data_IF_732045713016
#
_entry.id   IF_732045713016
#
_cell.length_a   1.000
_cell.length_b   1.000
_cell.length_c   1.000
_cell.angle_alpha   90.00
_cell.angle_beta   90.00
_cell.angle_gamma   90.00
#
_symmetry.space_group_name_H-M   'P 1'
#
loop_
_entity.id
_entity.type
_entity.pdbx_description
1 polymer ?
#
# COMPACT_ATOMS: atom_id res chain seq x y z
N UNK A 1 33.31 -10.61 -2.53
CA UNK A 1 31.98 -10.36 -1.90
C UNK A 1 32.12 -9.26 -2.18
N UNK A 2 30.82 -8.02 -2.42
CA UNK A 2 31.12 -6.56 -2.95
C UNK A 2 30.61 -6.61 -1.17
N UNK A 3 32.11 -5.09 -1.00
CA UNK A 3 31.70 -4.87 0.64
C UNK A 3 30.71 -4.57 1.49
N UNK A 4 30.14 -5.00 1.94
CA UNK A 4 28.76 -4.74 2.78
C UNK A 4 29.06 -3.27 3.93
N UNK A 5 30.61 -3.20 4.14
CA UNK A 5 30.51 -2.24 4.95
C UNK A 5 30.01 -0.72 3.99
N UNK A 6 30.93 -0.97 3.23
CA UNK A 6 31.11 0.09 2.00
C UNK A 6 29.52 -0.04 1.29
N UNK A 7 28.64 -1.16 1.33
CA UNK A 7 27.32 -0.56 0.75
C UNK A 7 26.34 0.38 2.25
N UNK A 8 26.41 0.07 3.26
CA UNK A 8 25.71 0.79 3.80
C UNK A 8 26.17 1.53 4.45
N UNK A 9 27.99 2.22 4.39
CA UNK A 9 28.33 3.20 4.66
C UNK A 9 27.46 4.45 3.44
N UNK A 10 27.85 3.99 2.11
CA UNK A 10 26.86 4.55 0.93
C UNK A 10 25.53 5.04 1.40
N UNK A 11 24.57 4.05 1.52
CA UNK A 11 23.09 4.32 2.46
C UNK A 11 22.91 5.24 3.43
N UNK A 12 23.55 4.88 4.18
CA UNK A 12 23.93 6.01 5.28
C UNK A 12 24.34 7.25 4.98
N UNK A 13 25.22 7.75 3.82
CA UNK A 13 25.89 8.68 3.93
C UNK A 13 24.51 9.31 2.90
N UNK A 14 24.34 8.90 2.14
CA UNK A 14 22.69 9.49 1.07
C UNK A 14 21.87 9.69 2.61
N UNK A 15 21.11 9.14 3.38
CA UNK A 15 20.29 9.56 4.22
C UNK A 15 20.61 10.46 4.96
N UNK A 16 21.80 10.49 5.84
CA UNK A 16 21.97 11.56 6.54
C UNK A 16 21.79 13.01 5.88
N UNK A 17 21.93 13.19 4.76
CA UNK A 17 21.87 14.24 3.51
C UNK A 17 20.45 14.61 3.03
N UNK A 18 19.69 13.83 2.71
CA UNK A 18 18.81 13.98 1.98
C UNK A 18 17.67 13.12 2.16
N UNK A 19 17.18 12.70 3.61
CA UNK A 19 16.38 12.44 4.34
C UNK A 19 14.97 13.03 3.81
N UNK A 20 13.83 12.17 3.37
CA UNK A 20 12.76 12.82 3.23
C UNK A 20 11.91 12.99 4.19
N UNK A 21 10.98 13.50 4.70
CA UNK A 21 10.60 14.37 5.54
C UNK A 21 8.68 13.66 5.86
N UNK A 22 8.71 12.24 6.61
CA UNK A 22 6.96 12.15 6.05
C UNK A 22 6.50 11.86 7.35
N UNK A 23 4.94 12.43 7.68
CA UNK A 23 3.93 12.49 9.16
C UNK A 23 4.01 11.20 9.46
N UNK A 24 4.43 9.69 9.28
CA UNK A 24 4.47 8.74 9.23
C UNK A 24 5.91 8.25 9.53
N UNK A 25 6.87 9.05 9.58
CA UNK A 25 7.93 8.79 10.24
C UNK A 25 8.35 9.14 11.80
N UNK A 26 7.40 10.20 11.82
CA UNK A 26 7.83 10.84 12.71
C UNK A 26 6.37 10.51 14.50
N UNK A 27 6.42 9.07 14.06
CA UNK A 27 5.23 8.31 15.03
C UNK A 27 5.77 6.74 14.83
N UNK A 28 5.59 6.65 16.74
CA UNK A 28 5.74 4.88 16.74
C UNK A 28 4.43 4.55 16.81
N UNK A 29 3.31 4.93 16.90
CA UNK A 29 1.67 4.57 16.72
C UNK A 29 1.89 3.44 15.53
N UNK A 30 1.35 1.59 16.07
CA UNK A 30 1.61 0.91 14.95
C UNK A 30 -0.23 1.15 13.84
N UNK A 31 -0.83 1.55 14.81
CA UNK A 31 -2.03 1.90 13.59
C UNK A 31 -1.72 3.27 12.60
N UNK A 32 -1.23 4.00 13.14
CA UNK A 32 -0.67 5.26 12.31
C UNK A 32 0.34 4.76 11.12
N UNK A 33 1.21 3.97 11.81
CA UNK A 33 2.23 3.60 10.34
C UNK A 33 1.32 2.15 9.85
N UNK A 34 0.64 1.14 10.06
CA UNK A 34 -0.36 0.48 9.21
C UNK A 34 -1.32 1.29 8.31
N UNK A 35 -1.52 2.40 8.63
CA UNK A 35 -2.62 3.10 8.01
C UNK A 35 -1.61 3.92 6.95
N UNK A 36 -0.81 4.08 6.95
CA UNK A 36 0.61 4.92 5.93
C UNK A 36 1.27 3.49 4.96
N UNK A 37 1.64 2.33 5.66
CA UNK A 37 2.01 1.12 4.93
C UNK A 37 1.04 0.96 3.83
N UNK A 38 -0.59 0.53 4.63
CA UNK A 38 -1.27 0.20 3.58
C UNK A 38 -2.00 1.39 2.13
N UNK A 39 -1.59 2.57 3.08
CA UNK A 39 -1.83 3.97 1.49
C UNK A 39 -0.57 3.70 0.64
N UNK A 40 0.12 3.67 1.11
CA UNK A 40 1.46 3.71 0.25
C UNK A 40 1.71 2.23 -0.89
N UNK A 41 0.90 1.26 -0.83
CA UNK A 41 0.73 0.37 -1.66
C UNK A 41 0.43 1.02 -3.07
N UNK A 42 1.80 0.92 -4.16
CA UNK A 42 1.43 1.30 -5.45
C UNK A 42 0.78 2.29 -5.64
N UNK A 43 1.21 3.56 -4.06
CA UNK A 43 0.82 4.86 -4.43
C UNK A 43 1.68 6.18 -4.20
N UNK A 44 2.18 7.03 -5.14
CA UNK A 44 2.96 8.24 -4.84
C UNK A 44 2.55 8.33 -3.01
N UNK A 45 4.13 9.08 -2.55
CA UNK A 45 3.49 9.48 -1.13
C UNK A 45 3.40 10.78 -1.53
N UNK A 46 3.66 11.65 -2.30
CA UNK A 46 2.74 13.36 -2.40
C UNK A 46 1.13 12.87 -2.57
N UNK A 47 0.66 11.88 -2.65
CA UNK A 47 -0.58 11.60 -2.88
C UNK A 47 -1.38 11.02 -1.68
N UNK A 48 -0.20 10.54 -0.76
CA UNK A 48 -0.31 9.62 -0.14
C UNK A 48 -0.58 10.88 1.52
N UNK A 49 0.51 12.00 1.60
CA UNK A 49 0.58 12.59 2.35
C UNK A 49 -0.63 13.11 2.80
N UNK A 50 -1.24 14.16 1.69
CA UNK A 50 -2.49 14.60 2.59
C UNK A 50 -3.37 13.95 3.12
N UNK A 51 -3.86 12.83 1.98
CA UNK A 51 -4.97 11.73 2.44
C UNK A 51 -4.74 11.07 4.19
N UNK A 52 -3.11 10.62 4.22
CA UNK A 52 -3.64 10.42 5.14
C UNK A 52 -3.40 11.15 6.81
N UNK A 53 -3.34 12.48 6.42
CA UNK A 53 -3.50 13.28 7.73
C UNK A 53 -4.61 13.67 7.44
N UNK A 54 -5.92 13.74 6.82
CA UNK A 54 -6.91 13.82 6.32
C UNK A 54 -7.92 12.40 6.98
N UNK A 55 -7.43 11.56 6.84
CA UNK A 55 -7.34 9.84 7.51
C UNK A 55 -7.58 10.00 8.81
N UNK A 56 -6.11 10.32 9.04
CA UNK A 56 -6.27 10.21 10.74
C UNK A 56 -7.06 11.25 11.85
N UNK A 57 -7.46 12.18 10.68
CA UNK A 57 -8.00 13.40 11.41
C UNK A 57 -9.46 12.45 11.62
N UNK A 58 -9.94 12.23 10.87
CA UNK A 58 -11.24 11.49 11.19
C UNK A 58 -11.56 9.92 11.46
N UNK A 59 -10.46 9.09 11.83
CA UNK A 59 -10.23 8.17 12.47
C UNK A 59 -8.79 7.80 12.95
N UNK A 60 -8.77 8.75 14.25
CA UNK A 60 -7.62 8.73 15.25
C UNK A 60 -7.01 7.56 15.82
N UNK A 61 -7.93 6.68 15.87
CA UNK A 61 -7.84 4.88 16.38
C UNK A 61 -8.21 3.97 15.77
N UNK A 62 -7.68 2.81 16.05
CA UNK A 62 -8.13 1.92 15.56
C UNK A 62 -10.16 1.32 16.22
N UNK A 63 -10.57 1.77 16.95
CA UNK A 63 -11.75 1.72 17.22
C UNK A 63 -12.86 3.39 16.58
N UNK A 64 -12.09 3.84 16.28
CA UNK A 64 -12.66 5.09 14.97
C UNK A 64 -13.37 4.53 13.46
N UNK A 65 -11.89 3.79 13.13
CA UNK A 65 -12.10 3.21 12.17
C UNK A 65 -12.71 1.65 11.85
N UNK A 66 -12.80 1.26 13.31
CA UNK A 66 -13.56 0.40 13.03
C UNK A 66 -15.16 0.09 13.28
N UNK A 67 -15.45 1.29 13.88
CA UNK A 67 -16.86 2.16 14.15
C UNK A 67 -17.68 2.86 12.90
N UNK A 68 -16.84 2.97 12.13
CA UNK A 68 -16.65 4.02 10.88
C UNK A 68 -18.01 3.08 9.84
N UNK A 69 -18.84 3.63 9.37
CA UNK A 69 -19.22 3.34 8.49
C UNK A 69 -18.35 2.91 7.23
N UNK A 70 -18.67 2.23 6.08
CA UNK A 70 -18.12 1.52 5.17
C UNK A 70 -18.13 2.71 4.46
N UNK A 71 -18.69 3.57 4.18
CA UNK A 71 -19.13 4.53 2.93
C UNK A 71 -18.29 5.81 3.69
N UNK A 72 -18.07 6.06 4.92
CA UNK A 72 -17.53 6.95 5.48
C UNK A 72 -15.40 6.82 5.22
N UNK A 73 -15.20 5.25 5.58
CA UNK A 73 -13.92 5.09 4.96
C UNK A 73 -14.08 5.09 3.95
N UNK A 74 -14.53 4.60 2.61
CA UNK A 74 -14.52 5.09 1.25
C UNK A 74 -14.68 6.23 0.80
N UNK A 75 -15.31 7.23 1.60
CA UNK A 75 -15.15 8.35 0.60
C UNK A 75 -13.83 9.59 1.20
N UNK A 76 -13.13 8.80 2.34
CA UNK A 76 -12.14 9.16 2.84
C UNK A 76 -10.68 8.47 1.85
N UNK A 77 -10.81 7.10 1.11
CA UNK A 77 -9.85 6.93 0.93
C UNK A 77 -9.99 7.31 -0.87
N UNK A 78 -11.04 7.88 -1.40
CA UNK A 78 -11.07 8.71 -2.57
C UNK A 78 -10.08 9.48 -3.14
N UNK A 79 -9.46 9.06 -4.11
CA UNK A 79 -8.24 9.37 -4.92
C UNK A 79 -6.83 8.92 -4.84
N UNK A 80 -6.78 7.37 -3.61
CA UNK A 80 -5.45 6.77 -3.46
C UNK A 80 -5.71 5.47 -4.45
N UNK A 81 -7.19 5.07 -5.06
CA UNK A 81 -7.00 3.88 -6.04
C UNK A 81 -7.09 3.03 -4.72
N UNK A 82 -7.42 1.72 -5.81
CA UNK A 82 -7.65 0.14 -5.27
C UNK A 82 -7.88 0.11 -3.64
N UNK A 83 -9.66 0.87 -4.19
CA UNK A 83 -10.68 1.08 -2.76
C UNK A 83 -9.80 -0.18 -2.08
N UNK A 84 -9.82 -1.85 -2.12
CA UNK A 84 -9.72 -2.71 -1.85
C UNK A 84 -9.40 -3.00 -0.53
N UNK A 85 -8.21 -2.00 -0.42
CA UNK A 85 -7.00 -1.33 0.78
C UNK A 85 -7.85 -1.32 1.56
N UNK A 86 -8.69 0.06 1.58
CA UNK A 86 -9.47 0.51 2.24
C UNK A 86 -10.72 -0.18 3.11
N UNK A 87 -11.21 -1.00 2.37
CA UNK A 87 -12.05 -1.46 3.00
C UNK A 87 -11.38 -3.27 3.62
N UNK A 88 -10.10 -3.59 3.34
CA UNK A 88 -9.79 -4.46 4.24
C UNK A 88 -8.95 -3.67 5.44
N UNK A 89 -8.76 -2.75 5.24
CA UNK A 89 -7.92 -1.70 6.14
C UNK A 89 -9.39 -1.76 7.72
N UNK A 90 -10.24 -1.41 7.04
CA UNK A 90 -11.81 -1.75 8.15
C UNK A 90 -11.98 -2.57 8.43
N UNK A 91 -12.15 -3.40 7.51
CA UNK A 91 -12.56 -4.80 8.36
C UNK A 91 -11.24 -5.71 9.13
N UNK A 92 -10.20 -5.18 9.06
CA UNK A 92 -8.70 -5.72 9.70
C UNK A 92 -9.03 -4.78 11.33
N UNK A 93 -9.55 -3.53 11.14
CA UNK A 93 -9.62 -2.64 12.24
C UNK A 93 -11.14 -3.24 13.24
N UNK A 94 -12.16 -3.62 12.91
CA UNK A 94 -13.04 -4.54 13.24
C UNK A 94 -12.24 -5.44 14.03
N UNK A 95 -12.13 -6.53 13.26
CA UNK A 95 -11.28 -7.72 13.80
C UNK A 95 -10.15 -7.33 15.17
N UNK A 96 -9.45 -6.30 15.31
CA UNK A 96 -8.62 -5.92 15.85
C UNK A 96 -9.53 -5.15 17.03
N UNK A 97 -10.47 -4.83 16.79
CA UNK A 97 -11.35 -4.35 17.98
C UNK A 97 -12.23 -5.29 18.65
N UNK A 98 -12.73 -6.21 18.01
CA UNK A 98 -13.63 -7.34 18.13
C UNK A 98 -13.22 -8.25 18.91
N UNK A 99 -12.10 -8.67 17.83
CA UNK A 99 -11.42 -9.95 18.79
C UNK A 99 -9.88 -10.06 19.67
N UNK A 100 -9.26 -8.67 19.42
CA UNK A 100 -7.90 -8.29 19.91
C UNK A 100 -8.27 -7.13 20.93
N UNK A 101 -9.22 -6.96 21.44
CA UNK A 101 -9.80 -6.09 22.39
C UNK A 101 -8.84 -4.76 21.94
N UNK A 102 -8.96 -3.76 20.54
CA UNK A 102 -8.12 -3.17 20.03
C UNK A 102 -6.82 -3.06 20.13
N UNK A 103 -5.97 -4.38 20.59
CA UNK A 103 -4.57 -3.91 20.27
C UNK A 103 -3.96 -4.60 19.01
N UNK A 104 -3.18 -3.54 18.63
CA UNK A 104 -2.51 -4.05 17.28
C UNK A 104 -1.64 -5.50 17.47
N UNK A 105 -1.96 -6.41 16.76
CA UNK A 105 -0.60 -7.60 17.10
C UNK A 105 0.52 -7.07 17.12
N UNK A 106 1.50 -7.40 17.45
CA UNK A 106 3.25 -7.31 17.11
C UNK A 106 4.16 -8.96 16.81
N UNK A 107 3.06 -9.76 16.59
CA UNK A 107 3.44 -10.98 15.88
C UNK A 107 3.41 -11.13 14.10
N UNK A 108 4.01 -11.35 13.51
CA UNK A 108 3.80 -11.45 11.63
C UNK A 108 2.98 -12.02 11.56
N UNK A 109 2.46 -13.53 11.88
CA UNK A 109 1.72 -14.20 11.61
C UNK A 109 0.50 -13.69 12.06
N UNK A 110 0.27 -12.94 13.23
CA UNK A 110 -0.85 -12.65 14.06
C UNK A 110 -1.32 -11.40 13.27
N UNK A 111 -0.67 -10.50 12.60
CA UNK A 111 -1.19 -9.38 11.63
C UNK A 111 -1.00 -9.93 10.02
N UNK A 112 -0.55 -11.13 10.16
CA UNK A 112 -0.70 -11.79 8.31
C UNK A 112 -2.15 -12.77 8.44
N UNK A 113 -2.80 -12.97 9.24
CA UNK A 113 -3.74 -13.23 9.90
C UNK A 113 -5.34 -12.27 9.27
N UNK A 114 -4.30 -10.87 9.66
CA UNK A 114 -5.60 -9.56 9.48
C UNK A 114 -5.83 -9.57 8.03
N UNK A 115 -7.18 -9.19 7.29
CA UNK A 115 -7.73 -8.67 6.15
C UNK A 115 -6.31 -7.48 5.44
N UNK A 116 -5.85 -7.90 4.23
CA UNK A 116 -5.10 -7.06 3.51
C UNK A 116 -3.89 -6.71 4.34
N UNK A 117 -2.95 -7.27 5.11
CA UNK A 117 -2.02 -7.43 5.75
C UNK A 117 -1.09 -8.70 4.99
N UNK A 118 0.12 -8.37 4.04
CA UNK A 118 1.05 -9.58 3.49
C UNK A 118 2.02 -9.49 4.80
N UNK A 119 2.82 -10.53 3.71
CA UNK A 119 4.10 -10.45 4.51
C UNK A 119 5.11 -9.18 4.89
N UNK A 120 4.94 -8.46 3.58
CA UNK A 120 5.66 -7.37 3.94
C UNK A 120 5.04 -6.36 4.82
N UNK A 121 3.41 -5.86 4.71
CA UNK A 121 3.05 -5.32 5.19
C UNK A 121 3.22 -5.24 6.75
N UNK A 122 2.97 -6.82 7.61
CA UNK A 122 3.29 -6.80 9.04
C UNK A 122 4.46 -6.95 9.29
N UNK A 123 5.46 -7.38 8.05
CA UNK A 123 7.14 -6.88 8.81
C UNK A 123 7.54 -5.43 8.78
N UNK A 124 6.81 -4.72 8.15
CA UNK A 124 7.01 -3.56 8.09
C UNK A 124 6.34 -2.43 9.26
N UNK A 125 5.31 -3.14 9.57
CA UNK A 125 4.25 -2.22 10.78
C UNK A 125 5.26 -2.43 12.04
N UNK A 126 5.86 -3.78 12.23
CA UNK A 126 6.45 -4.17 13.71
C UNK A 126 7.92 -4.12 13.27
N UNK A 127 8.59 -3.54 11.97
CA UNK A 127 10.10 -2.42 12.63
C UNK A 127 9.65 -1.22 12.15
N UNK A 128 8.64 -0.43 11.95
CA UNK A 128 8.45 1.36 11.61
C UNK A 128 8.13 1.19 13.39
N UNK A 129 7.18 0.30 13.97
CA UNK A 129 6.58 1.09 15.32
C UNK A 129 7.44 0.19 16.11
N UNK A 130 8.15 -0.85 16.37
CA UNK A 130 8.75 -1.46 17.54
C UNK A 130 10.36 -1.31 17.33
N UNK A 131 10.89 -0.84 16.00
CA UNK A 131 12.76 -1.09 15.76
C UNK A 131 13.06 -2.53 15.87
N UNK A 132 11.82 -3.45 16.07
CA UNK A 132 12.62 -4.77 15.48
C UNK A 132 12.65 -4.95 14.18
N UNK A 133 14.27 -5.78 14.10
CA UNK A 133 15.32 -6.49 13.01
C UNK A 133 14.47 -7.36 12.24
N UNK A 134 13.32 -7.18 11.44
CA UNK A 134 12.83 -7.92 10.58
C UNK A 134 13.37 -7.79 9.05
N UNK A 135 13.88 -8.76 8.53
CA UNK A 135 14.07 -8.84 6.87
C UNK A 135 13.16 -8.89 5.75
N UNK A 136 12.60 -7.97 4.95
CA UNK A 136 11.53 -7.45 3.98
C UNK A 136 12.11 -7.02 2.80
N UNK A 137 11.40 -6.92 1.69
CA UNK A 137 11.98 -6.51 0.73
C UNK A 137 10.75 -5.25 -0.04
N UNK A 138 10.98 -4.32 -0.81
CA UNK A 138 9.54 -3.87 -1.43
C UNK A 138 10.33 -3.15 -2.64
N UNK A 139 9.65 -2.55 -3.54
CA UNK A 139 10.63 -2.04 -4.80
C UNK A 139 11.34 -1.15 -5.05
N UNK A 140 11.81 -0.03 -4.33
CA UNK A 140 12.85 0.57 -3.50
C UNK A 140 14.02 -0.02 -3.48
N UNK A 141 13.96 -1.12 -2.01
CA UNK A 141 14.72 -1.43 -1.71
C UNK A 141 15.43 -2.95 -2.47
N UNK A 142 14.57 -3.12 -3.42
CA UNK A 142 14.78 -4.17 -4.59
C UNK A 142 15.95 -3.74 -5.58
N UNK A 143 15.42 -2.57 -6.04
CA UNK A 143 16.09 -1.41 -6.86
C UNK A 143 17.24 -1.16 -6.12
N UNK A 144 17.75 -0.95 -4.91
CA UNK A 144 19.02 -0.44 -4.69
C UNK A 144 19.59 -1.91 -4.27
N UNK A 145 19.60 -2.96 -3.86
CA UNK A 145 20.20 -4.11 -4.01
C UNK A 145 20.31 -5.14 -5.42
N UNK A 146 19.62 -4.53 -6.26
CA UNK A 146 20.09 -4.97 -7.76
C UNK A 146 20.46 -3.72 -8.55
N UNK A 147 21.25 -2.53 -7.85
CA UNK A 147 22.02 -1.64 -9.07
C UNK A 147 23.59 -2.00 -8.15
N UNK A 148 23.23 -2.10 -6.95
CA UNK A 148 24.73 -2.58 -6.14
C UNK A 148 25.42 -4.15 -6.24
N UNK A 149 24.12 -4.92 -6.12
CA UNK A 149 24.92 -6.39 -6.11
C UNK A 149 24.96 -7.08 -7.48
N UNK A 150 23.80 -6.40 -8.31
CA UNK A 150 23.37 -7.36 -9.69
C UNK A 150 23.47 -6.64 -11.07
N UNK A 151 24.24 -5.74 -10.84
CA UNK A 151 25.06 -4.57 -11.77
C UNK A 151 25.29 -5.73 -13.51
N UNK A 152 26.15 -6.37 -13.11
CA UNK A 152 26.69 -7.40 -13.96
C UNK A 152 26.07 -8.60 -14.52
N UNK A 153 25.09 -8.54 -13.93
CA UNK A 153 24.25 -9.74 -14.11
C UNK A 153 22.91 -9.84 -15.24
N UNK A 154 23.42 -10.73 -16.14
CA UNK A 154 22.57 -11.26 -17.03
C UNK A 154 21.03 -11.88 -17.27
N UNK A 155 21.34 -12.37 -16.05
CA UNK A 155 19.88 -13.65 -15.58
C UNK A 155 19.09 -12.82 -14.65
N UNK A 156 17.90 -12.99 -14.82
CA UNK A 156 16.52 -12.54 -13.73
C UNK A 156 16.58 -12.57 -12.22
N UNK A 157 16.78 -12.04 -11.21
CA UNK A 157 17.39 -12.67 -9.98
C UNK A 157 15.91 -12.32 -9.15
N UNK A 158 16.06 -13.58 -8.44
CA UNK A 158 14.83 -14.27 -7.84
C UNK A 158 14.83 -13.17 -6.38
N UNK A 159 13.55 -12.95 -5.77
CA UNK A 159 13.58 -11.69 -4.63
C UNK A 159 14.50 -12.60 -3.39
N UNK A 160 14.58 -14.17 -3.12
CA UNK A 160 15.12 -14.99 -2.19
C UNK A 160 16.52 -14.72 -2.36
N UNK A 161 17.51 -14.20 -3.00
CA UNK A 161 19.07 -14.07 -3.48
C UNK A 161 18.71 -12.53 -3.19
N UNK A 162 17.79 -11.64 -3.20
CA UNK A 162 18.00 -9.96 -2.46
C UNK A 162 17.89 -10.21 -1.43
N UNK A 163 16.81 -11.01 -0.70
CA UNK A 163 16.57 -11.04 0.59
C UNK A 163 17.53 -11.74 1.92
N UNK A 164 18.05 -12.54 1.25
CA UNK A 164 19.73 -12.83 1.61
C UNK A 164 20.92 -11.80 1.51
N UNK A 165 20.76 -11.38 0.97
CA UNK A 165 21.35 -9.55 0.95
C UNK A 165 21.02 -8.84 2.34
N UNK A 166 19.92 -8.84 1.64
CA UNK A 166 19.01 -7.58 3.10
C UNK A 166 19.33 -7.93 4.14
N UNK A 167 19.27 -9.17 4.72
CA UNK A 167 19.66 -9.68 5.73
C UNK A 167 21.05 -9.94 6.46
N UNK A 168 22.29 -9.94 5.05
CA UNK A 168 23.37 -9.62 5.77
C UNK A 168 24.02 -8.16 6.05
N UNK A 169 23.04 -7.17 5.25
CA UNK A 169 23.29 -5.49 5.34
C UNK A 169 22.42 -4.72 6.32
N UNK A 170 21.24 -5.79 6.54
CA UNK A 170 20.57 -5.25 8.03
C UNK A 170 21.19 -4.20 9.28
N UNK A 171 20.79 -3.20 9.33
CA UNK A 171 21.67 -2.77 10.68
C UNK A 171 20.47 -3.18 11.64
N UNK A 172 20.99 -3.87 12.09
CA UNK A 172 20.17 -4.49 13.72
C UNK A 172 19.78 -3.30 14.66
N UNK A 173 20.68 -2.71 14.85
CA UNK A 173 20.62 -1.57 15.77
C UNK A 173 19.54 -0.40 15.64
N UNK A 174 19.35 0.25 14.28
CA UNK A 174 18.37 0.61 13.41
C UNK A 174 17.85 0.68 12.71
N UNK A 175 17.01 -0.78 12.72
CA UNK A 175 16.41 -1.21 11.59
C UNK A 175 15.58 -0.30 10.41
N UNK A 176 14.82 0.66 11.45
CA UNK A 176 13.78 1.14 11.10
C UNK A 176 14.50 2.31 10.28
N UNK A 177 15.18 3.22 11.01
CA UNK A 177 16.22 4.24 9.94
C UNK A 177 16.74 3.68 8.50
N UNK A 178 17.19 2.34 9.33
CA UNK A 178 18.07 2.03 7.74
C UNK A 178 17.23 1.19 6.35
N UNK A 179 15.92 0.62 6.77
CA UNK A 179 14.79 0.64 5.98
C UNK A 179 14.28 1.92 5.11
N UNK A 180 14.51 3.20 5.88
CA UNK A 180 13.68 4.36 5.78
C UNK A 180 15.03 4.78 4.09
N UNK A 181 16.20 4.55 5.07
CA UNK A 181 17.24 4.98 3.73
C UNK A 181 17.75 3.80 3.08
N UNK A 182 17.27 2.96 3.11
CA UNK A 182 16.74 2.40 1.60
C UNK A 182 15.85 2.13 1.15
N UNK A 183 15.09 2.86 1.18
CA UNK A 183 13.85 3.37 0.65
C UNK A 183 14.07 5.04 -0.04
N UNK A 184 14.48 5.60 0.67
CA UNK A 184 15.27 7.23 -0.02
C UNK A 184 16.50 7.01 -0.80
N UNK A 185 17.37 6.11 -0.85
CA UNK A 185 17.99 5.60 -1.99
C UNK A 185 17.16 4.91 -3.07
N UNK A 186 16.93 4.15 -2.98
CA UNK A 186 16.01 3.84 -4.29
C UNK A 186 15.44 4.43 -4.95
N UNK A 187 14.51 5.33 -4.51
CA UNK A 187 14.00 6.44 -5.17
C UNK A 187 14.67 7.27 -5.71
N UNK A 188 15.75 7.70 -4.87
CA UNK A 188 17.19 8.42 -5.66
C UNK A 188 17.66 7.92 -7.18
N UNK A 189 17.62 6.38 -6.86
CA UNK A 189 18.60 5.76 -8.20
C UNK A 189 17.44 5.42 -9.39
N UNK A 190 15.89 5.45 -9.15
CA UNK A 190 14.74 5.57 -9.77
C UNK A 190 14.68 6.63 -10.95
N UNK A 191 15.19 7.87 -10.53
CA UNK A 191 15.51 9.22 -10.78
C UNK A 191 16.61 9.10 -11.80
N UNK A 192 17.54 8.52 -11.36
CA UNK A 192 18.96 9.55 -11.84
C UNK A 192 19.47 8.35 -13.07
N UNK A 193 19.04 6.88 -12.71
CA UNK A 193 19.08 6.05 -13.59
C UNK A 193 17.63 5.38 -13.93
N UNK A 194 17.31 4.44 -15.03
CA UNK A 194 16.89 3.40 -15.61
C UNK A 194 16.27 2.47 -14.43
N UNK A 195 15.46 2.33 -13.94
CA UNK A 195 14.84 1.40 -12.91
C UNK A 195 15.36 -0.04 -13.41
N UNK A 196 16.03 -1.19 -12.43
CA UNK A 196 16.66 -1.90 -12.77
C UNK A 196 15.78 -2.86 -12.13
N UNK A 197 14.75 -2.68 -11.95
CA UNK A 197 13.42 -3.47 -11.59
C UNK A 197 13.03 -4.59 -12.53
N UNK A 198 13.22 -3.93 -13.81
CA UNK A 198 13.39 -5.28 -15.01
C UNK A 198 14.15 -6.71 -14.97
N UNK A 199 15.33 -6.52 -13.85
CA UNK A 199 15.97 -7.64 -13.79
C UNK A 199 15.32 -8.20 -12.50
N UNK A 200 14.10 -8.14 -11.68
CA UNK A 200 13.53 -8.91 -10.96
C UNK A 200 12.51 -9.73 -11.68
N UNK A 201 12.68 -11.38 -11.41
CA UNK A 201 11.49 -11.79 -12.02
C UNK A 201 9.80 -11.76 -11.26
N UNK A 202 10.12 -10.99 -10.39
CA UNK A 202 8.59 -10.40 -9.62
C UNK A 202 8.45 -9.40 -10.50
N UNK A 203 8.84 -8.61 -11.37
CA UNK A 203 8.87 -6.95 -12.28
C UNK A 203 7.49 -7.44 -13.11
N UNK A 204 6.64 -6.95 -13.05
CA UNK A 204 5.32 -6.92 -13.69
C UNK A 204 5.32 -5.27 -13.99
N UNK A 205 5.09 -5.10 -15.47
CA UNK A 205 4.62 -3.59 -16.20
C UNK A 205 3.03 -3.30 -15.26
N UNK A 206 2.55 -2.12 -14.74
CA UNK A 206 1.60 -2.13 -15.08
C UNK A 206 0.67 -1.47 -16.45
N UNK A 207 -0.78 -1.69 -16.27
CA UNK A 207 -1.21 -1.34 -17.81
C UNK A 207 -1.78 0.09 -17.70
N UNK A 208 -1.61 0.66 -18.95
CA UNK A 208 -2.37 2.36 -18.72
C UNK A 208 -3.70 2.41 -17.49
N UNK A 209 -4.07 3.14 -17.14
CA UNK A 209 -5.05 3.28 -16.35
C UNK A 209 -6.34 4.05 -16.61
N UNK A 210 -6.38 4.68 -17.97
CA UNK A 210 -7.08 4.92 -18.73
C UNK A 210 -7.53 4.36 -20.26
N UNK A 211 -8.91 3.83 -19.76
CA UNK A 211 -9.70 2.74 -20.86
C UNK A 211 -9.55 1.67 -20.20
N UNK A 212 -9.00 1.14 -18.57
CA UNK A 212 -8.72 0.09 -18.20
C UNK A 212 -10.50 -0.62 -17.73
N UNK A 213 -10.50 -1.16 -17.40
CA UNK A 213 -11.49 -1.58 -16.19
C UNK A 213 -11.36 -1.30 -14.46
N UNK A 214 -9.87 -0.98 -14.40
CA UNK A 214 -9.68 -0.37 -13.15
C UNK A 214 -10.30 1.16 -13.10
N UNK A 215 -10.31 2.13 -14.58
CA UNK A 215 -11.15 3.29 -14.18
C UNK A 215 -12.82 3.30 -14.36
N UNK A 216 -13.15 2.26 -15.11
CA UNK A 216 -14.57 2.61 -14.98
C UNK A 216 -15.16 1.09 -13.87
N UNK A 217 -14.26 0.56 -12.77
CA UNK A 217 -14.23 0.53 -11.17
C UNK A 217 -14.79 1.56 -10.70
N UNK A 218 -13.67 2.48 -10.43
CA UNK A 218 -13.44 3.68 -9.94
C UNK A 218 -14.35 4.55 -9.94
N UNK A 219 -14.63 5.17 -11.33
CA UNK A 219 -15.62 5.97 -11.49
C UNK A 219 -17.19 5.23 -11.01
N UNK A 220 -17.40 3.86 -11.24
CA UNK A 220 -18.73 3.68 -10.79
C UNK A 220 -18.60 4.03 -9.44
N UNK A 221 -17.66 3.29 -8.57
CA UNK A 221 -17.78 3.47 -6.89
C UNK A 221 -18.05 4.65 -6.68
N UNK A 222 -17.31 5.86 -7.14
CA UNK A 222 -17.47 7.23 -6.77
C UNK A 222 -18.61 8.02 -7.05
N UNK A 223 -19.08 7.38 -8.21
CA UNK A 223 -20.71 7.82 -8.76
C UNK A 223 -21.90 7.28 -7.56
N UNK A 224 -21.37 5.89 -6.99
CA UNK A 224 -22.28 5.37 -6.05
C UNK A 224 -22.33 6.01 -4.64
N UNK A 225 -20.98 6.67 -4.24
CA UNK A 225 -20.75 7.08 -3.18
C UNK A 225 -21.50 8.66 -3.08
N UNK A 226 -21.29 9.11 -4.31
CA UNK A 226 -21.83 10.18 -4.50
C UNK A 226 -23.36 10.43 -4.47
N UNK A 227 -23.99 9.64 -4.88
CA UNK A 227 -25.85 9.68 -5.50
C UNK A 227 -26.15 8.93 -4.13
N UNK A 228 -25.90 7.74 -3.52
CA UNK A 228 -25.99 7.39 -2.18
C UNK A 228 -26.96 6.16 -2.68
N UNK A 229 -27.48 6.28 -3.55
CA UNK A 229 -28.41 5.19 -4.25
C UNK A 229 -28.42 5.47 -5.90
N UNK A 230 -28.46 4.61 -6.92
CA UNK A 230 -28.44 4.43 -8.33
C UNK A 230 -28.95 3.59 -9.06
N UNK A 231 -29.17 3.36 -10.34
CA UNK A 231 -29.87 2.39 -11.32
C UNK A 231 -29.01 1.79 -11.93
N UNK A 232 -28.70 0.71 -12.49
CA UNK A 232 -27.91 0.32 -14.00
C UNK A 232 -28.19 1.54 -15.24
N UNK A 233 -29.50 1.66 -15.62
CA UNK A 233 -29.30 2.98 -16.13
C UNK A 233 -29.01 4.57 -15.90
N UNK A 234 -28.72 4.76 -14.60
CA UNK A 234 -28.20 6.21 -14.63
C UNK A 234 -26.69 5.82 -14.33
N UNK A 235 -25.88 4.96 -14.44
CA UNK A 235 -24.58 4.32 -14.61
C UNK A 235 -24.16 4.06 -15.72
N UNK A 236 -25.01 3.51 -16.46
CA UNK A 236 -24.94 3.54 -18.45
C UNK A 236 -24.67 5.13 -18.51
N UNK A 237 -25.54 6.09 -18.30
CA UNK A 237 -25.58 7.24 -18.45
C UNK A 237 -24.24 8.25 -18.16
N UNK A 238 -23.20 8.18 -17.18
CA UNK A 238 -22.54 8.53 -16.87
C UNK A 238 -20.93 8.60 -18.78
N UNK A 239 -20.70 9.77 -18.71
CA UNK A 239 -20.13 10.33 -19.96
C UNK A 239 -18.59 9.52 -20.14
N UNK A 240 -18.17 9.37 -18.99
CA UNK A 240 -16.48 8.77 -19.43
C UNK A 240 -16.88 6.96 -19.40
N UNK A 241 -17.85 6.66 -19.45
CA UNK A 241 -18.44 5.04 -19.37
C UNK A 241 -19.32 4.89 -20.65
N UNK A 242 -19.54 5.58 -21.52
CA UNK A 242 -20.09 5.87 -22.39
C UNK A 242 -19.51 4.54 -23.48
N UNK A 243 -20.79 4.22 -23.90
CA UNK A 243 -20.79 2.65 -24.81
C UNK A 243 -19.93 1.19 -24.47
N UNK A 244 -19.82 1.39 -22.83
CA UNK A 244 -19.18 0.47 -22.13
C UNK A 244 -19.96 -0.38 -21.51
N UNK A 245 -21.51 -0.30 -21.98
CA UNK A 245 -22.26 -1.07 -20.85
C UNK A 245 -22.08 -2.92 -19.98
N UNK A 246 -21.48 -3.30 -21.32
CA UNK A 246 -21.39 -4.81 -20.69
C UNK A 246 -19.79 -4.76 -19.55
N UNK A 247 -18.85 -4.17 -19.95
CA UNK A 247 -17.67 -3.45 -18.44
C UNK A 247 -18.49 -3.37 -17.16
N UNK A 248 -19.79 -2.49 -17.54
CA UNK A 248 -20.02 -1.65 -16.48
C UNK A 248 -20.95 -3.10 -15.79
N UNK A 249 -21.73 -3.79 -16.20
CA UNK A 249 -22.27 -5.09 -15.71
C UNK A 249 -21.56 -5.98 -14.84
N UNK A 250 -20.45 -6.37 -15.67
CA UNK A 250 -19.09 -6.90 -15.09
C UNK A 250 -18.51 -6.25 -13.85
N UNK A 251 -18.16 -4.81 -14.05
CA UNK A 251 -17.15 -4.11 -12.70
C UNK A 251 -18.34 -3.89 -11.39
N UNK A 252 -19.70 -3.57 -11.96
CA UNK A 252 -20.83 -3.96 -10.69
C UNK A 252 -21.23 -5.25 -9.99
N UNK A 253 -20.91 -6.18 -10.98
CA UNK A 253 -20.87 -7.48 -10.23
C UNK A 253 -20.07 -7.72 -9.30
N UNK A 254 -18.72 -7.90 -10.02
CA UNK A 254 -17.44 -7.38 -8.89
C UNK A 254 -18.04 -6.48 -7.37
N UNK A 255 -17.89 -5.53 -7.74
CA UNK A 255 -18.30 -4.86 -6.57
C UNK A 255 -19.00 -5.42 -5.67
N UNK A 256 -20.25 -5.62 -6.25
CA UNK A 256 -21.18 -6.61 -5.16
C UNK A 256 -20.61 -7.62 -4.66
N UNK A 257 -20.18 -8.57 -4.99
CA UNK A 257 -19.19 -9.85 -5.01
C UNK A 257 -17.88 -9.39 -4.01
N UNK A 258 -17.57 -8.35 -4.13
CA UNK A 258 -16.54 -7.97 -3.03
C UNK A 258 -16.46 -7.35 -1.47
N UNK A 259 -18.02 -7.03 -2.09
CA UNK A 259 -18.66 -6.07 -0.50
C UNK A 259 -18.91 -4.85 -0.76
N UNK A 260 -18.51 -3.99 -1.85
CA UNK A 260 -18.42 -2.91 -1.78
C UNK A 260 -19.90 -2.03 -1.74
N UNK A 261 -20.50 -2.69 -2.52
CA UNK A 261 -22.14 -2.34 -2.81
C UNK A 261 -22.99 -3.63 -2.58
N UNK A 262 -24.37 -3.09 -2.45
CA UNK A 262 -24.95 -3.80 -2.17
C UNK A 262 -26.27 -3.56 -3.26
N UNK A 263 -27.01 -4.35 -4.05
CA UNK A 263 -28.57 -4.64 -4.73
C UNK A 263 -29.70 -4.44 -4.05
N UNK A 264 -30.39 -3.34 -3.88
CA UNK A 264 -31.78 -3.45 -3.59
C UNK A 264 -32.77 -2.80 -4.15
N UNK A 265 -33.47 -4.03 -4.49
CA UNK A 265 -34.67 -3.91 -5.31
C UNK A 265 -33.99 -3.21 -7.11
N UNK A 266 -33.80 -2.15 -7.60
CA UNK A 266 -33.37 -1.93 -9.00
C UNK A 266 -32.17 -0.89 -8.39
N UNK A 267 -31.81 -0.67 -7.19
CA UNK A 267 -31.21 0.46 -7.02
C UNK A 267 -29.46 -0.34 -6.41
N UNK A 268 -28.44 -0.28 -6.36
CA UNK A 268 -26.74 -0.14 -5.83
C UNK A 268 -26.62 0.93 -5.07
N UNK A 269 -26.32 0.71 -3.54
CA UNK A 269 -26.11 1.69 -2.80
C UNK A 269 -24.66 0.77 -1.79
N UNK A 270 -24.08 1.86 -1.40
CA UNK A 270 -22.70 1.07 -0.37
C UNK A 270 -23.53 0.31 0.73
N UNK A 271 -22.36 -0.36 0.97
CA UNK A 271 -22.49 -1.85 1.87
C UNK A 271 -22.11 -1.32 3.23
#
# INVERSE_FOLDING_TARGET
MRDIKKFQKTVWDYYNQHKRDFPWRKTKNPYHIWVSEVMLQQTQTDRVVPKYKEFLKQFPTVQSLASASQKDVLERWQGLGYNRRGLNLKRAGEEIVGRLKGKIPTEVDALMALPGIGDYTSKAIITFAYNTPLVFIETNIRTVFLDYFFQNTHVLVHDREILRLVEKTLDTDNPREWYWALMDYGVMLKKVKKSKNVKSIHYRKQTPFKGSGREVRSTLLKYILENKKTTLGALCKIPLLKNRKNMIQEKIQELVHEGFIVKEKNYYVIS
#
